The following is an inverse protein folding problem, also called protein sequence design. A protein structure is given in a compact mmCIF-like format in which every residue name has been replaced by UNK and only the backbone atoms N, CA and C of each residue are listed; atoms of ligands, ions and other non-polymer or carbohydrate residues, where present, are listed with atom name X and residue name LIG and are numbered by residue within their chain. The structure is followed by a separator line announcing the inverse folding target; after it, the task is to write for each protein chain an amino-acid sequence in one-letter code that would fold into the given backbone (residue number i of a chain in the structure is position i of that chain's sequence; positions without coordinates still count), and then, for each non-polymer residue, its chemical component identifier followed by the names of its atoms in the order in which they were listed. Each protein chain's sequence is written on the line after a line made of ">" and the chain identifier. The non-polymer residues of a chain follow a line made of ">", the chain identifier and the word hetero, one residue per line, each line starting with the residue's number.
data_IF_416858290793
#
_entry.id   IF_416858290793
#
_cell.length_a   1.000
_cell.length_b   1.000
_cell.length_c   1.000
_cell.angle_alpha   90.00
_cell.angle_beta   90.00
_cell.angle_gamma   90.00
#
_symmetry.space_group_name_H-M   'P 1'
#
loop_
_entity.id
_entity.type
_entity.pdbx_description
1 polymer ?
#
# COMPACT_ATOMS: atom_id res chain seq x y z
N UNK A 1 -2.31 -16.96 8.18
CA UNK A 1 -2.58 -15.57 7.66
C UNK A 1 -1.57 -14.72 7.66
N UNK A 2 -1.80 -13.81 6.45
CA UNK A 2 -0.95 -12.66 6.56
C UNK A 2 -1.49 -11.30 6.72
N UNK A 3 -0.63 -10.15 6.69
CA UNK A 3 -1.36 -8.67 6.90
C UNK A 3 -2.45 -8.93 6.41
N UNK A 4 -2.25 -8.49 4.99
CA UNK A 4 -3.22 -8.14 4.34
C UNK A 4 -4.64 -9.02 4.74
N UNK A 5 -4.34 -10.01 4.80
CA UNK A 5 -5.97 -10.81 5.28
C UNK A 5 -6.70 -10.26 6.59
N UNK A 6 -5.62 -10.16 7.31
CA UNK A 6 -6.15 -9.53 8.88
C UNK A 6 -6.10 -8.04 8.99
N UNK A 7 -5.68 -7.00 8.31
CA UNK A 7 -6.21 -6.22 8.01
C UNK A 7 -7.35 -5.92 7.34
N UNK A 8 -7.82 -6.54 6.55
CA UNK A 8 -9.13 -6.65 5.76
C UNK A 8 -10.46 -7.02 7.18
N UNK A 9 -10.06 -8.22 8.05
CA UNK A 9 -10.99 -8.68 8.96
C UNK A 9 -10.97 -7.21 10.05
N UNK A 10 -10.09 -6.58 10.54
CA UNK A 10 -10.34 -5.69 11.49
C UNK A 10 -11.03 -4.61 10.99
N UNK A 11 -10.71 -4.45 9.61
CA UNK A 11 -11.69 -3.03 8.90
C UNK A 11 -12.75 -3.57 8.73
N UNK A 12 -12.89 -4.77 8.19
CA UNK A 12 -14.07 -4.94 8.35
C UNK A 12 -14.93 -4.95 9.79
N UNK A 13 -14.44 -6.04 10.43
CA UNK A 13 -15.24 -5.80 12.02
C UNK A 13 -15.16 -4.59 12.19
N UNK A 14 -14.34 -3.61 12.30
CA UNK A 14 -14.63 -1.83 12.53
C UNK A 14 -15.88 -1.18 12.07
N UNK A 15 -16.02 -1.65 10.04
CA UNK A 15 -17.06 -1.10 9.25
C UNK A 15 -18.61 -2.05 10.22
N UNK A 16 -18.37 -2.83 11.02
CA UNK A 16 -19.70 -3.54 11.64
C UNK A 16 -20.26 -2.88 12.49
N UNK A 17 -19.83 -2.23 13.44
CA UNK A 17 -19.30 -1.22 14.77
C UNK A 17 -20.03 -0.12 14.55
N UNK A 18 -19.25 0.35 13.87
CA UNK A 18 -18.96 1.83 13.46
C UNK A 18 -20.37 2.33 13.28
N UNK A 19 -21.54 1.91 12.41
CA UNK A 19 -22.81 2.42 12.56
C UNK A 19 -23.81 2.36 13.92
N UNK A 20 -23.29 1.24 14.58
CA UNK A 20 -24.30 0.65 15.61
C UNK A 20 -23.65 1.95 16.52
N UNK A 21 -22.22 1.89 17.15
CA UNK A 21 -21.45 2.78 17.84
C UNK A 21 -22.14 4.97 18.06
N UNK A 22 -22.51 4.97 16.10
CA UNK A 22 -22.03 6.39 15.74
C UNK A 22 -23.99 6.53 16.08
N UNK A 23 -24.74 6.09 16.62
CA UNK A 23 -26.30 6.20 16.20
C UNK A 23 -26.41 5.82 18.13
N UNK A 24 -25.47 5.26 18.59
CA UNK A 24 -25.85 5.88 20.23
C UNK A 24 -25.33 7.20 20.94
N UNK A 25 -26.43 7.68 22.02
CA UNK A 25 -26.34 8.71 22.66
C UNK A 25 -26.19 8.11 24.26
N UNK A 26 -25.20 9.13 25.43
CA UNK A 26 -25.02 9.22 26.91
C UNK A 26 -24.87 7.57 27.16
N UNK A 27 -25.55 7.23 28.32
CA UNK A 27 -26.11 5.90 28.41
C UNK A 27 -25.48 4.77 27.75
N UNK A 28 -26.00 4.98 26.94
CA UNK A 28 -26.05 3.78 25.83
C UNK A 28 -25.41 3.59 25.23
N UNK A 29 -24.06 4.05 24.85
CA UNK A 29 -22.46 3.90 24.30
C UNK A 29 -21.66 3.36 25.66
N UNK A 30 -21.86 3.32 26.66
CA UNK A 30 -21.21 3.04 28.04
C UNK A 30 -21.64 1.73 28.35
N UNK A 31 -22.94 1.35 28.12
CA UNK A 31 -23.19 0.02 27.89
C UNK A 31 -23.04 -0.82 26.85
N UNK A 32 -22.65 -0.15 25.46
CA UNK A 32 -22.23 -0.84 24.59
C UNK A 32 -20.68 -1.16 24.53
N UNK A 33 -20.01 -0.74 25.07
CA UNK A 33 -18.71 -0.78 25.32
C UNK A 33 -18.56 -1.32 26.65
N UNK A 34 -19.41 -1.79 27.25
CA UNK A 34 -18.86 -2.49 28.83
C UNK A 34 -17.79 -3.98 28.04
N UNK A 35 -18.40 -4.38 27.39
CA UNK A 35 -17.86 -5.97 26.72
C UNK A 35 -16.39 -5.23 25.96
N UNK A 36 -16.26 -4.57 25.76
CA UNK A 36 -14.62 -4.11 24.79
C UNK A 36 -13.72 -3.04 25.76
N UNK A 37 -13.95 -3.59 27.41
CA UNK A 37 -13.70 -2.32 28.36
C UNK A 37 -13.69 -1.11 27.71
N UNK A 38 -14.72 0.12 27.50
CA UNK A 38 -14.51 1.12 27.58
C UNK A 38 -14.12 1.39 26.14
N UNK A 39 -13.44 0.29 24.97
CA UNK A 39 -13.11 1.13 23.86
C UNK A 39 -14.23 0.12 22.64
N UNK A 40 -13.82 0.82 21.33
CA UNK A 40 -14.64 0.40 20.25
C UNK A 40 -14.64 -0.73 19.10
N UNK A 41 -13.43 -1.19 19.52
CA UNK A 41 -12.86 -2.43 19.09
C UNK A 41 -11.88 -3.08 20.42
N UNK A 42 -12.00 -4.61 20.29
CA UNK A 42 -10.93 -5.63 21.25
C UNK A 42 -10.33 -6.64 20.27
N UNK A 43 -8.87 -6.31 20.28
CA UNK A 43 -8.66 -7.47 19.38
C UNK A 43 -8.60 -8.77 19.60
N UNK A 44 -8.61 -9.14 20.75
CA UNK A 44 -8.34 -10.71 21.32
C UNK A 44 -10.02 -10.69 20.87
N UNK A 45 -10.85 -10.48 21.13
CA UNK A 45 -12.06 -10.79 20.34
C UNK A 45 -12.61 -11.21 18.97
N UNK A 46 -11.74 -10.34 18.18
CA UNK A 46 -11.19 -10.21 16.61
C UNK A 46 -10.80 -11.38 16.43
N UNK A 47 -10.01 -11.71 16.85
CA UNK A 47 -9.35 -13.16 16.70
C UNK A 47 -9.65 -14.33 17.36
N UNK A 48 -10.51 -14.20 18.31
CA UNK A 48 -11.20 -15.55 18.91
C UNK A 48 -12.52 -15.79 17.49
N UNK A 49 -13.09 -14.69 17.28
CA UNK A 49 -14.01 -14.94 16.65
C UNK A 49 -14.07 -15.35 14.96
N UNK A 50 -12.44 -14.83 14.53
CA UNK A 50 -12.45 -15.32 13.61
C UNK A 50 -11.65 -17.04 13.21
N UNK A 51 -11.33 -17.41 14.06
CA UNK A 51 -10.64 -18.45 14.75
C UNK A 51 -11.67 -18.98 15.15
N UNK A 52 -12.65 -19.02 15.70
CA UNK A 52 -14.21 -19.49 16.14
C UNK A 52 -13.25 -20.16 17.34
N UNK A 53 -12.43 -19.90 17.97
CA UNK A 53 -11.63 -20.77 19.24
C UNK A 53 -12.03 -19.81 20.31
N UNK A 54 -12.27 -20.64 21.61
CA UNK A 54 -12.79 -20.16 22.77
C UNK A 54 -11.67 -20.40 24.34
N UNK A 55 -10.41 -21.06 23.63
CA UNK A 55 -9.35 -21.50 24.06
C UNK A 55 -8.01 -21.01 23.98
N UNK A 56 -7.06 -21.11 24.56
CA UNK A 56 -5.96 -19.83 24.56
C UNK A 56 -5.47 -20.00 23.35
N UNK A 57 -5.68 -19.23 22.72
CA UNK A 57 -5.45 -18.83 21.38
C UNK A 57 -3.61 -18.31 21.05
N UNK A 58 -2.86 -19.43 20.61
CA UNK A 58 -1.59 -19.44 20.43
C UNK A 58 -1.05 -17.70 20.21
N UNK A 59 -0.02 -17.38 20.61
CA UNK A 59 0.30 -15.88 20.74
C UNK A 59 0.63 -15.32 19.23
N UNK A 60 1.12 -15.92 18.57
CA UNK A 60 1.51 -15.86 16.67
C UNK A 60 0.74 -15.67 16.05
N UNK A 61 -1.34 -16.29 16.18
CA UNK A 61 -1.86 -16.00 15.64
C UNK A 61 -2.71 -14.11 16.17
N UNK A 62 -1.90 -13.57 16.91
CA UNK A 62 -2.71 -12.44 17.19
C UNK A 62 -1.52 -11.41 16.65
N UNK A 63 -0.18 -11.75 16.47
CA UNK A 63 0.59 -10.80 16.10
C UNK A 63 -0.07 -10.07 14.30
N UNK A 64 -0.48 -10.57 12.97
CA UNK A 64 -1.02 -9.71 12.00
C UNK A 64 -1.83 -9.19 12.43
N UNK A 65 -2.88 -9.20 13.56
CA UNK A 65 -4.17 -8.39 13.77
C UNK A 65 -3.65 -7.47 14.93
N UNK A 66 -2.38 -7.17 15.18
CA UNK A 66 -1.47 -6.43 16.28
C UNK A 66 -1.60 -5.49 15.16
N UNK A 67 -0.35 -6.10 14.35
CA UNK A 67 0.17 -5.08 13.58
C UNK A 67 -0.53 -4.74 12.21
N UNK A 68 -2.02 -5.22 11.72
CA UNK A 68 -3.32 -4.42 11.70
C UNK A 68 -4.03 -3.31 12.51
N UNK A 69 -3.83 -3.62 13.56
CA UNK A 69 -4.83 -2.58 14.55
C UNK A 69 -3.69 -1.09 14.63
N UNK A 70 -2.30 -1.39 14.32
CA UNK A 70 -1.30 -0.67 14.99
C UNK A 70 -1.17 0.16 13.22
N UNK A 71 -1.59 -0.39 11.83
CA UNK A 71 -1.96 0.47 10.50
C UNK A 71 -2.80 1.10 10.54
N UNK A 72 -4.20 0.76 11.30
CA UNK A 72 -5.08 1.78 11.36
C UNK A 72 -5.13 3.05 12.08
N UNK A 73 -4.42 2.78 13.49
CA UNK A 73 -3.63 4.17 13.88
C UNK A 73 -2.64 4.70 13.33
N UNK A 74 -1.56 4.47 12.52
CA UNK A 74 -0.73 4.98 11.96
C UNK A 74 -1.67 5.79 10.94
N UNK A 75 -2.56 5.59 10.06
CA UNK A 75 -3.17 6.13 8.80
C UNK A 75 -4.35 7.04 10.00
N UNK A 76 -4.57 7.12 11.10
CA UNK A 76 -5.66 7.64 11.56
C UNK A 76 -7.31 7.59 11.95
N UNK A 77 -7.36 6.35 11.64
CA UNK A 77 -8.73 5.30 11.77
C UNK A 77 -8.95 4.75 12.68
N UNK A 78 -8.22 4.67 13.91
CA UNK A 78 -8.25 3.63 15.29
C UNK A 78 -7.18 4.49 15.82
N UNK A 79 -7.27 4.88 17.30
CA UNK A 79 -6.47 5.30 18.28
C UNK A 79 -6.08 4.00 19.40
N UNK A 80 -5.14 3.95 20.20
CA UNK A 80 -5.18 3.24 21.29
C UNK A 80 -6.07 3.75 22.33
N UNK A 81 -6.75 2.41 23.31
CA UNK A 81 -7.26 3.26 24.41
C UNK A 81 -8.55 3.33 23.98
N UNK A 82 -8.79 3.94 25.64
CA UNK A 82 -10.71 3.93 25.68
C UNK A 82 -11.31 5.03 24.95
N UNK A 83 -12.25 5.14 25.59
CA UNK A 83 -13.06 6.22 25.14
C UNK A 83 -13.34 6.90 26.49
N UNK A 84 -12.54 7.26 27.42
CA UNK A 84 -12.90 7.86 28.95
C UNK A 84 -12.54 9.37 28.78
N UNK A 85 -12.74 10.35 29.57
CA UNK A 85 -12.58 11.31 30.12
C UNK A 85 -11.44 11.37 30.54
N UNK A 86 -10.53 12.57 30.38
CA UNK A 86 -9.63 12.70 31.07
C UNK A 86 -9.62 12.36 32.84
N UNK A 87 -8.72 11.59 33.32
CA UNK A 87 -8.47 11.55 34.48
C UNK A 87 -9.16 9.90 35.15
N UNK A 88 -9.94 9.45 33.95
CA UNK A 88 -10.31 7.95 34.39
C UNK A 88 -9.41 6.83 33.44
N UNK A 89 -8.66 6.07 34.81
CA UNK A 89 -7.28 5.99 33.85
C UNK A 89 -8.37 3.95 34.57
N UNK A 90 -8.77 2.77 34.04
CA UNK A 90 -8.77 1.75 34.08
C UNK A 90 -7.22 1.12 33.85
N UNK A 91 -6.96 0.73 35.49
CA UNK A 91 -5.42 -0.50 35.71
C UNK A 91 -5.83 -1.67 35.13
N UNK A 92 -4.74 -2.14 34.02
CA UNK A 92 -4.23 -3.35 33.69
C UNK A 92 -5.08 -3.99 32.53
N UNK A 93 -5.69 -3.39 31.42
CA UNK A 93 -6.32 -3.42 29.92
C UNK A 93 -5.46 -2.79 29.25
N UNK A 94 -4.30 -2.84 28.83
CA UNK A 94 -3.23 -1.88 27.90
C UNK A 94 -3.01 -2.06 26.96
N UNK A 95 -3.19 -3.24 26.38
CA UNK A 95 -2.94 -3.40 24.81
C UNK A 95 -3.46 -3.84 23.74
N UNK A 96 -4.77 -4.18 24.11
CA UNK A 96 -6.09 -4.55 22.93
C UNK A 96 -7.35 -4.19 22.53
N UNK A 97 -6.92 -2.83 23.24
CA UNK A 97 -8.26 -1.87 22.72
C UNK A 97 -7.83 -0.91 22.42
N UNK A 98 -8.98 -0.88 20.98
CA UNK A 98 -8.95 0.58 20.49
C UNK A 98 -10.23 1.39 20.16
N UNK A 99 -9.88 2.73 20.10
CA UNK A 99 -10.88 3.46 19.61
C UNK A 99 -10.90 4.38 17.97
N UNK A 100 -12.07 3.72 17.72
CA UNK A 100 -12.51 4.58 16.40
C UNK A 100 -12.60 6.13 16.22
N UNK A 101 -11.82 6.78 15.67
CA UNK A 101 -11.47 8.18 15.32
C UNK A 101 -12.46 8.87 14.76
N UNK A 102 -12.83 9.96 14.31
CA UNK A 102 -13.98 10.84 13.74
C UNK A 102 -13.24 10.73 12.25
N UNK A 103 -11.94 10.63 12.01
CA UNK A 103 -11.87 10.18 10.89
C UNK A 103 -11.73 8.85 10.32
N UNK A 104 -11.86 7.74 11.18
CA UNK A 104 -12.02 6.63 11.16
C UNK A 104 -13.66 6.60 10.79
N UNK A 105 -14.50 7.08 11.33
CA UNK A 105 -15.72 6.72 11.18
C UNK A 105 -16.45 7.32 10.01
N UNK A 106 -15.85 8.29 9.31
CA UNK A 106 -15.41 8.48 8.11
C UNK A 106 -15.23 7.67 7.07
N UNK A 107 -14.02 6.97 7.55
CA UNK A 107 -13.27 6.80 6.51
C UNK A 107 -13.90 5.12 6.11
N UNK A 108 -14.47 4.15 7.15
CA UNK A 108 -15.17 3.17 7.08
C UNK A 108 -16.60 3.22 6.39
N UNK A 109 -17.25 4.82 6.54
CA UNK A 109 -18.59 4.94 5.65
C UNK A 109 -18.57 4.84 4.08
N UNK A 110 -17.52 5.29 4.14
CA UNK A 110 -17.18 5.20 2.21
C UNK A 110 -16.33 4.39 2.13
N UNK A 111 -16.82 2.61 1.24
CA UNK A 111 -16.25 1.85 0.98
C UNK A 111 -14.88 2.46 -0.28
N UNK A 112 -15.70 3.30 -1.24
CA UNK A 112 -15.04 4.47 -2.27
C UNK A 112 -13.61 4.74 -1.47
N UNK A 113 -13.35 5.77 -0.72
CA UNK A 113 -12.44 6.21 0.17
C UNK A 113 -11.36 5.29 0.81
N UNK A 114 -11.70 3.80 1.13
CA UNK A 114 -10.36 2.63 0.92
C UNK A 114 -9.36 2.63 0.00
N UNK A 115 -10.63 2.75 -1.26
CA UNK A 115 -10.01 2.30 -2.49
C UNK A 115 -8.75 2.98 -3.03
N UNK A 116 -7.32 3.98 -2.81
CA UNK A 116 -6.47 3.99 -3.65
C UNK A 116 -5.24 4.55 -2.87
N UNK A 117 -5.36 5.16 -1.39
CA UNK A 117 -4.85 5.87 -0.68
C UNK A 117 -4.04 4.94 0.08
N UNK A 118 -4.75 3.96 0.30
CA UNK A 118 -4.30 2.54 1.24
C UNK A 118 -2.77 2.01 0.64
N UNK A 119 -1.50 1.65 1.25
CA UNK A 119 -0.51 1.38 0.36
C UNK A 119 -0.49 -0.07 0.84
N UNK A 120 -1.71 -0.58 1.19
CA UNK A 120 -1.77 -2.10 1.22
C UNK A 120 -2.51 -2.38 0.03
N UNK A 121 -3.71 -2.21 -0.36
CA UNK A 121 -3.84 -2.26 -1.24
C UNK A 121 -3.67 -1.55 -2.88
N UNK A 122 -2.47 -0.56 -2.60
CA UNK A 122 -1.65 -0.54 -3.74
C UNK A 122 -0.25 -1.93 -4.10
N UNK A 123 -0.64 -2.40 -3.34
CA UNK A 123 0.48 -3.82 -3.72
C UNK A 123 -0.54 -4.75 -4.16
N UNK A 124 -1.54 -5.55 -3.51
CA UNK A 124 -2.42 -5.97 -4.45
C UNK A 124 -2.72 -5.54 -6.00
N UNK A 125 -2.67 -4.21 -5.76
CA UNK A 125 -3.03 -4.00 -7.37
C UNK A 125 -1.69 -3.79 -8.31
N UNK A 126 -0.52 -3.68 -7.60
CA UNK A 126 0.71 -3.93 -8.31
C UNK A 126 0.97 -5.45 -8.98
N UNK A 127 0.66 -6.16 -7.71
CA UNK A 127 0.82 -7.58 -7.86
C UNK A 127 -0.19 -8.13 -9.48
N UNK A 128 -1.53 -7.59 -9.40
CA UNK A 128 -2.05 -7.93 -10.83
C UNK A 128 -1.70 -7.36 -12.10
N UNK A 129 -0.63 -6.98 -12.19
CA UNK A 129 0.06 -6.34 -12.95
C UNK A 129 1.43 -7.22 -13.38
N UNK A 130 1.72 -8.54 -12.28
CA UNK A 130 2.94 -8.93 -12.32
C UNK A 130 2.73 -10.01 -13.35
N UNK A 131 2.31 -10.70 -13.94
CA UNK A 131 1.64 -11.30 -15.21
C UNK A 131 2.44 -10.81 -16.08
N UNK A 132 2.52 -9.68 -16.72
CA UNK A 132 2.82 -9.17 -17.58
C UNK A 132 4.25 -8.34 -17.38
N UNK A 133 4.49 -7.63 -16.33
CA UNK A 133 5.28 -6.91 -15.87
C UNK A 133 6.66 -7.42 -15.36
N UNK A 134 6.09 -9.06 -15.11
CA UNK A 134 7.26 -9.74 -14.45
C UNK A 134 7.52 -9.60 -12.78
N UNK A 135 8.51 -10.92 -12.11
CA UNK A 135 8.52 -10.67 -11.05
C UNK A 135 9.45 -9.57 -10.38
N UNK A 136 10.50 -9.62 -11.22
CA UNK A 136 11.70 -7.87 -11.21
C UNK A 136 10.64 -6.46 -10.62
N UNK A 137 9.48 -6.30 -11.59
CA UNK A 137 8.25 -5.14 -11.39
C UNK A 137 7.46 -5.48 -9.84
N UNK A 138 7.24 -6.87 -9.68
CA UNK A 138 6.34 -7.36 -8.42
C UNK A 138 7.01 -6.54 -6.98
N UNK A 139 8.14 -7.49 -7.03
CA UNK A 139 9.34 -7.22 -6.16
C UNK A 139 9.62 -5.61 -5.76
N UNK A 140 10.06 -4.88 -6.38
CA UNK A 140 10.59 -3.47 -6.49
C UNK A 140 9.21 -2.61 -5.68
N UNK A 141 8.61 -3.13 -6.26
CA UNK A 141 7.13 -2.09 -6.36
C UNK A 141 6.13 -2.70 -5.02
N UNK A 142 6.66 -3.84 -4.43
CA UNK A 142 6.11 -3.98 -3.50
C UNK A 142 7.05 -3.57 -2.18
N UNK A 143 8.43 -3.88 -2.21
CA UNK A 143 9.19 -3.23 -1.65
C UNK A 143 9.20 -1.08 -1.78
N UNK A 144 8.81 -0.36 -2.37
CA UNK A 144 8.80 0.62 -2.70
C UNK A 144 7.62 1.05 -1.43
N UNK A 145 6.17 0.26 -1.79
CA UNK A 145 5.26 0.37 -0.97
C UNK A 145 5.72 0.20 0.93
N UNK A 146 6.61 -1.13 0.98
CA UNK A 146 6.51 -1.36 1.89
C UNK A 146 7.28 -0.10 2.73
N UNK A 147 8.47 0.60 2.41
CA UNK A 147 9.46 1.50 2.18
C UNK A 147 8.43 3.11 2.98
N UNK A 148 7.50 3.37 1.81
CA UNK A 148 6.48 4.06 2.03
C UNK A 148 5.98 4.19 3.33
N UNK A 149 4.94 2.92 3.42
CA UNK A 149 4.57 2.83 5.03
C UNK A 149 5.24 2.95 6.16
N UNK A 150 6.64 2.27 6.37
CA UNK A 150 7.82 2.73 6.80
C UNK A 150 7.85 4.32 7.30
N UNK A 151 7.46 5.01 6.48
CA UNK A 151 8.45 6.57 6.52
C UNK A 151 9.70 6.71 5.85
N UNK A 152 9.93 5.78 5.45
CA UNK A 152 11.05 5.89 4.14
C UNK A 152 11.03 5.98 2.88
N UNK A 153 10.69 7.62 3.08
CA UNK A 153 10.07 8.20 1.79
C UNK A 153 10.71 8.39 0.85
N UNK A 154 12.59 8.37 0.90
CA UNK A 154 13.68 8.60 -0.40
C UNK A 154 13.48 6.56 -0.70
N UNK A 155 13.51 6.06 -0.11
CA UNK A 155 13.82 4.76 -0.38
C UNK A 155 12.37 4.18 -1.45
N UNK A 156 11.08 4.70 -0.92
CA UNK A 156 10.01 4.71 -1.53
C UNK A 156 10.51 5.18 -3.44
N UNK A 157 10.54 6.74 -3.15
CA UNK A 157 11.34 6.98 -4.55
C UNK A 157 11.85 6.52 -5.52
N UNK A 158 13.45 5.80 -5.15
CA UNK A 158 14.11 5.11 -5.45
C UNK A 158 13.40 3.76 -5.91
N UNK A 159 12.78 3.00 -5.40
CA UNK A 159 12.44 1.69 -5.97
C UNK A 159 11.05 2.04 -6.68
N UNK A 160 9.99 2.56 -6.42
CA UNK A 160 9.42 3.15 -7.86
C UNK A 160 9.84 3.51 -9.00
N UNK A 161 11.10 4.07 -8.82
CA UNK A 161 11.96 4.23 -10.28
C UNK A 161 12.71 3.10 -11.00
N UNK A 162 12.95 2.39 -9.95
CA UNK A 162 13.71 0.80 -10.25
C UNK A 162 12.05 -0.08 -10.98
N UNK A 163 10.94 0.16 -10.07
CA UNK A 163 10.12 -0.75 -10.54
C UNK A 163 9.16 0.12 -11.68
N UNK A 164 9.54 0.91 -12.25
CA UNK A 164 9.44 1.55 -13.65
C UNK A 164 10.42 1.23 -14.79
N UNK A 165 11.71 1.30 -14.02
CA UNK A 165 12.87 0.64 -14.95
C UNK A 165 12.55 -1.09 -15.57
N UNK A 166 11.84 -2.15 -14.14
CA UNK A 166 11.17 -3.40 -15.03
C UNK A 166 10.57 -3.05 -15.58
N UNK A 167 8.95 -2.31 -15.74
CA UNK A 167 8.26 -2.01 -16.67
C UNK A 167 8.74 -2.06 -17.99
N UNK A 168 9.99 -0.97 -18.44
CA UNK A 168 10.21 -0.48 -19.50
C UNK A 168 10.87 -1.97 -20.01
N UNK A 169 11.88 -2.55 -19.14
CA UNK A 169 11.96 -3.89 -19.87
C UNK A 169 11.32 -4.89 -20.12
N UNK A 170 10.72 -5.15 -19.26
CA UNK A 170 9.20 -6.00 -19.79
C UNK A 170 8.55 -5.53 -20.91
N UNK A 171 8.54 -4.19 -21.46
CA UNK A 171 7.90 -3.66 -22.65
C UNK A 171 9.05 -4.33 -23.43
N UNK A 172 10.20 -3.74 -23.44
CA UNK A 172 11.43 -3.73 -24.67
C UNK A 172 11.50 -5.16 -24.71
N UNK A 173 11.43 -6.42 -24.05
CA UNK A 173 11.85 -8.00 -23.79
C UNK A 173 10.49 -8.51 -24.90
N UNK A 174 9.29 -7.84 -24.29
CA UNK A 174 7.73 -8.22 -24.67
C UNK A 174 7.68 -7.96 -26.32
N UNK A 175 8.56 -6.67 -26.86
CA UNK A 175 8.48 -5.77 -28.14
C UNK A 175 9.56 -6.89 -29.10
N UNK A 176 10.77 -6.83 -28.42
CA UNK A 176 11.95 -7.19 -29.43
C UNK A 176 11.57 -8.83 -29.32
N UNK A 177 11.42 -9.86 -28.39
CA UNK A 177 10.89 -11.22 -28.47
C UNK A 177 12.35 -11.74 -27.92
N UNK A 178 13.67 -11.10 -27.28
CA UNK A 178 14.87 -11.50 -27.19
C UNK A 178 15.14 -10.91 -26.09
N UNK A 179 15.00 -11.57 -25.24
CA UNK A 179 15.56 -11.26 -23.34
C UNK A 179 16.95 -11.11 -23.30
N UNK A 180 17.78 -11.72 -24.19
CA UNK A 180 19.39 -11.47 -23.68
C UNK A 180 19.58 -10.15 -24.00
N UNK A 181 19.26 -10.01 -25.71
CA UNK A 181 19.96 -9.10 -26.18
C UNK A 181 19.39 -7.53 -25.49
N UNK A 182 17.71 -7.42 -24.90
CA UNK A 182 17.61 -6.27 -24.08
C UNK A 182 18.46 -6.34 -22.86
N UNK A 183 18.55 -7.00 -21.99
CA UNK A 183 19.18 -7.34 -20.73
C UNK A 183 20.89 -6.78 -21.18
N UNK A 184 21.74 -7.07 -22.45
CA UNK A 184 22.73 -6.49 -22.94
C UNK A 184 22.50 -5.35 -23.44
N UNK A 185 22.14 -4.76 -23.89
CA UNK A 185 21.70 -3.54 -23.99
C UNK A 185 21.15 -2.73 -22.90
N UNK A 186 20.98 -3.13 -22.21
CA UNK A 186 20.24 -2.85 -20.82
C UNK A 186 21.40 -2.56 -19.63
N UNK A 187 22.56 -3.72 -19.78
CA UNK A 187 23.80 -3.17 -18.65
C UNK A 187 24.92 -2.65 -19.37
N UNK A 188 24.55 -2.21 -21.13
CA UNK A 188 25.80 -1.17 -21.77
C UNK A 188 25.29 0.33 -21.23
N UNK A 189 26.53 1.17 -21.34
CA UNK A 189 26.41 2.22 -21.60
C UNK A 189 25.49 3.14 -22.55
N UNK A 190 24.47 4.20 -21.09
CA UNK A 190 22.90 4.64 -21.70
C UNK A 190 22.39 3.24 -21.57
N UNK A 191 22.66 2.01 -21.03
CA UNK A 191 21.61 1.32 -21.55
C UNK A 191 19.56 1.15 -20.96
N UNK A 192 19.54 2.41 -20.16
CA UNK A 192 18.25 2.90 -20.54
C UNK A 192 17.82 3.03 -21.20
N UNK A 193 18.16 4.41 -21.81
CA UNK A 193 18.04 5.41 -22.99
C UNK A 193 18.23 3.78 -24.52
N UNK A 194 19.39 3.38 -24.44
CA UNK A 194 19.35 2.26 -25.62
C UNK A 194 17.83 1.54 -25.51
N UNK A 195 17.08 0.93 -24.14
CA UNK A 195 16.13 -0.10 -24.06
C UNK A 195 15.04 0.78 -24.79
N UNK A 196 14.63 2.43 -24.22
CA UNK A 196 14.02 2.80 -24.00
C UNK A 196 13.94 2.88 -25.91
N UNK A 197 14.38 3.35 -26.23
CA UNK A 197 14.71 3.43 -27.78
C UNK A 197 13.99 2.53 -28.80
N UNK A 198 13.96 1.00 -28.11
CA UNK A 198 13.96 -0.30 -28.37
C UNK A 198 12.44 -0.60 -28.08
N UNK A 199 11.80 0.05 -26.72
CA UNK A 199 10.39 0.12 -26.58
C UNK A 199 9.42 0.66 -27.83
N UNK A 200 10.20 2.02 -27.59
CA UNK A 200 9.41 2.89 -28.83
C UNK A 200 8.99 2.95 -30.36
N UNK A 201 10.72 2.08 -30.48
CA UNK A 201 10.64 2.08 -32.19
C UNK A 201 9.53 1.52 -32.60
N UNK A 202 9.21 2.30 -33.86
CA UNK A 202 7.75 1.75 -34.73
C UNK A 202 6.30 2.08 -34.04
N UNK A 203 6.37 2.46 -32.92
CA UNK A 203 5.19 3.24 -31.95
C UNK A 203 4.81 4.64 -32.50
N UNK A 204 3.74 4.42 -32.60
CA UNK A 204 3.04 5.82 -33.04
C UNK A 204 2.85 6.58 -31.84
N UNK A 205 3.05 8.14 -31.71
CA UNK A 205 2.92 9.25 -30.80
C UNK A 205 2.42 8.80 -29.86
N UNK A 206 0.92 8.89 -29.60
CA UNK A 206 0.12 8.66 -28.68
C UNK A 206 1.06 7.69 -27.82
N UNK A 207 1.63 6.19 -27.99
CA UNK A 207 2.37 5.49 -27.62
C UNK A 207 3.26 5.77 -26.68
N UNK A 208 4.13 6.37 -27.42
CA UNK A 208 5.41 6.46 -27.25
C UNK A 208 5.59 8.11 -26.03
N UNK A 209 4.69 9.11 -26.04
CA UNK A 209 4.86 9.98 -25.46
C UNK A 209 4.51 10.11 -24.16
N UNK A 210 3.60 8.85 -23.46
CA UNK A 210 3.23 8.58 -22.07
C UNK A 210 4.22 7.93 -21.86
N UNK A 211 5.03 6.79 -22.27
CA UNK A 211 6.12 6.25 -22.00
C UNK A 211 7.59 7.05 -21.77
N UNK A 212 7.39 7.57 -22.34
CA UNK A 212 8.95 8.90 -22.59
C UNK A 212 8.27 9.95 -21.31
N UNK A 213 6.97 10.30 -20.90
CA UNK A 213 6.32 11.28 -20.03
C UNK A 213 6.65 10.36 -18.44
N UNK A 214 6.22 8.89 -18.14
CA UNK A 214 6.04 8.24 -17.48
C UNK A 214 7.41 8.31 -16.92
N UNK A 215 8.98 7.57 -17.80
CA UNK A 215 9.41 7.41 -17.63
C UNK A 215 10.57 8.20 -16.56
N UNK A 216 10.63 10.10 -17.65
CA UNK A 216 11.02 11.33 -16.94
C UNK A 216 10.68 11.27 -15.76
N UNK A 217 9.46 11.74 -15.53
CA UNK A 217 9.14 11.72 -13.79
C UNK A 217 9.53 10.81 -13.29
N UNK A 218 9.86 9.50 -13.19
CA UNK A 218 10.30 8.70 -12.07
C UNK A 218 12.07 8.38 -12.34
N UNK A 219 12.48 9.09 -13.42
CA UNK A 219 13.68 9.04 -13.49
C UNK A 219 14.33 10.14 -12.42
N UNK A 220 13.42 11.56 -12.34
CA UNK A 220 13.84 12.52 -11.50
C UNK A 220 13.90 11.93 -10.41
N UNK A 221 13.21 11.51 -9.68
CA UNK A 221 12.98 10.90 -8.10
C UNK A 221 13.84 9.76 -8.08
N UNK A 222 14.55 9.18 -8.78
CA UNK A 222 15.67 8.36 -8.62
C UNK A 222 16.93 8.83 -8.29
N UNK A 223 16.92 10.30 -9.51
CA UNK A 223 18.51 10.29 -9.46
C UNK A 223 18.47 10.87 -8.68
N UNK A 224 17.46 12.14 -7.94
CA UNK A 224 17.78 13.34 -7.26
C UNK A 224 17.67 12.57 -5.37
N UNK A 225 17.41 11.00 -5.82
CA UNK A 225 17.74 10.25 -4.83
C UNK A 225 18.81 9.96 -4.44
N UNK A 226 19.60 9.52 -5.54
CA UNK A 226 20.82 8.83 -5.75
C UNK A 226 22.11 9.55 -5.80
N UNK A 227 21.93 11.36 -5.94
CA UNK A 227 22.92 12.01 -5.63
C UNK A 227 24.07 11.93 -3.85
N UNK A 228 24.01 11.46 -3.07
CA UNK A 228 24.10 11.62 -1.76
C UNK A 228 24.06 12.62 -1.00
N UNK A 229 23.16 13.71 -1.59
CA UNK A 229 22.68 15.37 -1.26
C UNK A 229 21.65 14.82 -0.27
N UNK A 230 21.51 15.80 1.07
CA UNK A 230 20.24 15.77 1.63
C UNK A 230 19.00 15.73 0.59
N UNK A 231 17.84 15.00 1.04
CA UNK A 231 17.17 15.13 -0.40
C UNK A 231 16.05 16.18 0.69
N UNK A 232 14.97 16.79 0.29
CA UNK A 232 13.74 17.38 0.24
C UNK A 232 12.19 16.56 0.24
N UNK A 233 12.37 15.56 -0.49
CA UNK A 233 12.06 14.16 -0.17
C UNK A 233 11.13 14.06 1.02
N UNK A 234 9.50 14.14 0.80
CA UNK A 234 8.31 13.96 1.79
C UNK A 234 7.72 12.76 1.57
N UNK A 235 5.99 12.63 2.19
CA UNK A 235 5.60 11.69 1.98
C UNK A 235 5.13 12.11 0.58
N UNK A 236 4.62 13.34 0.79
CA UNK A 236 3.77 14.30 -0.68
C UNK A 236 4.42 13.66 -2.13
N UNK A 237 6.11 13.70 -2.39
CA UNK A 237 6.94 13.15 -2.95
C UNK A 237 6.80 11.74 -3.12
N UNK A 238 7.34 10.87 -2.71
CA UNK A 238 7.16 9.34 -2.16
C UNK A 238 5.29 8.80 -3.13
N UNK A 239 4.74 9.25 -2.17
CA UNK A 239 3.17 8.89 -2.91
C UNK A 239 2.77 9.30 -4.21
N UNK A 240 3.78 10.79 -4.73
CA UNK A 240 3.31 10.99 -6.29
C UNK A 240 4.24 9.83 -6.84
N UNK A 241 5.39 9.64 -6.49
CA UNK A 241 5.79 8.26 -7.37
C UNK A 241 5.27 6.79 -7.64
N UNK A 242 4.82 6.94 -6.24
CA UNK A 242 3.68 5.35 -6.27
C UNK A 242 2.39 5.60 -6.95
N UNK A 243 2.23 6.70 -7.22
CA UNK A 243 0.77 6.55 -7.94
C UNK A 243 1.13 7.53 -9.53
N UNK A 244 2.28 7.53 -10.11
CA UNK A 244 2.99 7.72 -11.23
C UNK A 244 3.45 6.73 -11.91
N UNK A 245 4.07 5.73 -10.76
CA UNK A 245 4.35 4.49 -11.16
C UNK A 245 2.83 3.26 -11.86
N UNK A 246 1.73 3.61 -10.92
CA UNK A 246 0.63 2.88 -11.02
C UNK A 246 0.21 3.11 -12.26
N UNK A 247 -0.14 4.19 -12.59
CA UNK A 247 -0.59 4.81 -13.99
C UNK A 247 0.11 4.51 -14.70
N UNK A 248 1.55 4.19 -14.97
CA UNK A 248 2.65 3.78 -15.83
C UNK A 248 2.28 2.71 -16.11
N UNK A 249 2.06 1.82 -14.96
CA UNK A 249 1.89 -0.15 -14.81
C UNK A 249 0.32 -0.14 -15.91
N UNK A 250 -0.48 0.74 -15.28
CA UNK A 250 -2.04 0.68 -15.81
C UNK A 250 -1.62 0.93 -17.09
N UNK A 251 -1.50 1.96 -17.84
CA UNK A 251 -0.91 2.01 -19.55
C UNK A 251 -0.19 1.31 -20.32
N UNK A 252 0.74 0.67 -19.36
CA UNK A 252 1.26 -0.41 -20.05
C UNK A 252 0.81 -1.65 -20.15
N UNK A 253 -0.73 -1.75 -19.39
CA UNK A 253 -1.05 -3.61 -19.26
C UNK A 253 -2.16 -2.97 -19.95
N UNK A 254 -2.77 -1.78 -20.28
CA UNK A 254 -4.03 -1.85 -21.42
C UNK A 254 -3.53 -1.60 -22.40
N UNK A 255 -2.27 -1.37 -22.88
CA UNK A 255 -1.65 -1.32 -24.20
C UNK A 255 -0.49 -2.25 -25.01
N UNK A 256 -0.83 -3.29 -23.81
CA UNK A 256 0.35 -4.12 -24.12
C UNK A 256 0.78 -4.81 -25.67
N UNK A 257 -0.66 -5.25 -25.84
CA UNK A 257 -0.46 -5.78 -27.48
C UNK A 257 0.23 -4.72 -28.47
N UNK A 258 -0.23 -3.51 -28.75
CA UNK A 258 0.39 -2.89 -29.16
C UNK A 258 2.06 -2.56 -29.22
N UNK A 259 2.10 -2.04 -28.00
CA UNK A 259 3.55 -2.12 -27.26
C UNK A 259 4.49 -3.04 -27.06
N UNK A 260 3.91 -4.29 -27.90
CA UNK A 260 4.96 -5.69 -28.12
C UNK A 260 4.63 -6.23 -29.19
N UNK A 261 4.27 -5.29 -29.94
CA UNK A 261 3.68 -5.78 -31.61
C UNK A 261 5.28 -5.06 -32.19
#
# INVERSE_FOLDING_TARGET
>A
MGFDEAFGIVVDHCAAIAPALANLTGHQIGSARTNTYQCDIWVAHIVQRHYRETSPIEPERYVPFYDAAWELCRIGVLRPGQHSAAGVSMDGLRADGYSITTLGYEWLKNDQRRSAIDPSRMATIFRSFSKLLGEGFEQRSTEAISCHRNGNYLATCVLAGAAAESVLLAVAIGKVKNETKVLDAYAGSKGRSRVMTMAVHGLPEHLTRPLHAAMSVLQYWRDDAAHGMKTTISEVEAYTSLAELLRFSRFCSDNWIELTT
#
